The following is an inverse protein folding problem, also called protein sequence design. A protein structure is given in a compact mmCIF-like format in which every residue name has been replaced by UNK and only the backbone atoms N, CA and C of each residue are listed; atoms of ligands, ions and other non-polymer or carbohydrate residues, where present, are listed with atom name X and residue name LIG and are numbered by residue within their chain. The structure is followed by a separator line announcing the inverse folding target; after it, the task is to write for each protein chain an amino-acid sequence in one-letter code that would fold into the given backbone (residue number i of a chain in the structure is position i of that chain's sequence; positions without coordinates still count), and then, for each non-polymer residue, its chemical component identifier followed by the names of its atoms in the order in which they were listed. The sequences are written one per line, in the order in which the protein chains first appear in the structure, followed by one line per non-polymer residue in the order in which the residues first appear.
data_IF_703494353525
#
_entry.id   IF_703494353525
#
_cell.length_a   1.000
_cell.length_b   1.000
_cell.length_c   1.000
_cell.angle_alpha   90.00
_cell.angle_beta   90.00
_cell.angle_gamma   90.00
#
_symmetry.space_group_name_H-M   'P 1'
#
loop_
_entity.id
_entity.type
_entity.pdbx_description
1 polymer ?
#
# COMPACT_ATOMS: atom_id res chain seq x y z
N UNK A 1 13.12 78.88 -48.76
CA UNK A 1 12.96 78.31 -47.42
C UNK A 1 12.42 77.28 -47.51
N UNK A 2 13.55 75.83 -47.26
CA UNK A 2 12.97 74.77 -46.91
C UNK A 2 12.45 74.18 -45.75
N UNK A 3 11.24 73.47 -45.79
CA UNK A 3 10.79 72.93 -44.58
C UNK A 3 10.42 71.50 -45.10
N UNK A 4 10.90 70.43 -44.47
CA UNK A 4 11.37 69.20 -44.90
C UNK A 4 9.49 68.85 -44.05
N UNK A 5 8.95 68.10 -44.20
CA UNK A 5 7.98 67.11 -43.61
C UNK A 5 8.50 66.01 -43.22
N UNK A 6 8.14 65.68 -42.08
CA UNK A 6 8.70 64.08 -41.54
C UNK A 6 7.77 63.30 -41.20
N UNK A 7 7.43 62.37 -41.87
CA UNK A 7 6.40 61.53 -42.01
C UNK A 7 6.86 60.09 -40.86
N UNK A 8 5.89 60.76 -39.20
CA UNK A 8 6.24 59.91 -38.31
C UNK A 8 5.47 58.33 -38.84
N UNK A 9 6.58 57.52 -39.52
CA UNK A 9 6.10 55.77 -38.83
C UNK A 9 5.47 55.58 -37.90
N UNK A 10 4.28 55.28 -37.31
CA UNK A 10 3.95 54.83 -36.48
C UNK A 10 3.96 53.02 -36.02
N UNK A 11 5.21 52.47 -35.68
CA UNK A 11 4.99 51.16 -35.28
C UNK A 11 3.85 50.49 -35.55
N UNK A 12 3.56 48.96 -36.03
CA UNK A 12 1.84 48.74 -35.69
C UNK A 12 1.84 47.85 -34.43
N UNK A 13 1.20 48.55 -33.78
CA UNK A 13 0.52 47.74 -32.23
C UNK A 13 0.21 46.45 -32.52
N UNK A 14 1.12 45.70 -32.24
CA UNK A 14 1.03 44.09 -32.00
C UNK A 14 0.01 44.30 -31.07
N UNK A 15 -1.24 43.33 -31.51
CA UNK A 15 -2.62 43.40 -30.83
C UNK A 15 -2.38 42.55 -29.70
N UNK A 16 -2.74 42.76 -28.13
CA UNK A 16 -2.13 41.98 -27.02
C UNK A 16 -2.94 40.52 -26.96
N UNK A 17 -2.75 40.03 -28.42
CA UNK A 17 -3.43 38.31 -28.02
C UNK A 17 -3.15 37.83 -26.77
N UNK A 18 -2.05 38.02 -26.57
CA UNK A 18 -1.15 36.84 -25.23
C UNK A 18 -1.84 37.61 -24.02
N UNK A 19 -2.84 38.81 -23.70
CA UNK A 19 -3.25 38.97 -22.78
C UNK A 19 -4.95 38.18 -22.83
N UNK A 20 -5.52 38.36 -23.77
CA UNK A 20 -6.66 37.63 -24.07
C UNK A 20 -6.21 35.95 -23.72
N UNK A 21 -5.20 35.30 -24.05
CA UNK A 21 -4.72 33.58 -24.05
C UNK A 21 -4.68 33.49 -22.10
N UNK A 22 -4.61 34.38 -21.63
CA UNK A 22 -3.68 34.77 -19.68
C UNK A 22 -5.22 34.82 -19.89
N UNK A 23 -5.86 35.57 -19.61
CA UNK A 23 -7.54 36.21 -19.29
C UNK A 23 -8.36 34.40 -19.36
N UNK A 24 -7.96 34.47 -20.74
CA UNK A 24 -9.07 32.60 -20.71
C UNK A 24 -7.85 31.63 -19.95
N UNK A 25 -7.31 31.12 -20.04
CA UNK A 25 -6.16 30.01 -19.22
C UNK A 25 -6.73 30.34 -17.79
N UNK A 26 -6.78 31.50 -17.07
CA UNK A 26 -6.76 31.93 -15.85
C UNK A 26 -8.32 31.70 -15.80
N UNK A 27 -9.00 31.92 -16.33
CA UNK A 27 -10.78 31.70 -16.21
C UNK A 27 -11.14 30.49 -16.00
N UNK A 28 -10.07 29.73 -17.28
CA UNK A 28 -10.79 28.36 -17.39
C UNK A 28 -9.84 27.28 -16.02
N UNK A 29 -8.85 28.04 -15.65
CA UNK A 29 -8.49 27.04 -14.32
C UNK A 29 -9.26 27.45 -12.94
N UNK A 30 -9.73 28.46 -12.91
CA UNK A 30 -10.99 29.00 -11.88
C UNK A 30 -11.93 28.16 -11.97
N UNK A 31 -12.76 27.96 -13.15
CA UNK A 31 -13.63 27.31 -13.70
C UNK A 31 -13.73 25.63 -13.12
N UNK A 32 -12.37 25.71 -14.15
CA UNK A 32 -12.15 23.98 -13.85
C UNK A 32 -12.12 23.36 -11.98
N UNK A 33 -11.14 24.45 -11.48
CA UNK A 33 -11.24 24.26 -9.44
C UNK A 33 -12.89 24.44 -9.15
N UNK A 34 -13.46 25.32 -9.57
CA UNK A 34 -14.69 25.63 -8.85
C UNK A 34 -15.97 24.21 -9.26
N UNK A 35 -15.57 23.98 -10.27
CA UNK A 35 -16.44 22.63 -11.31
C UNK A 35 -15.70 21.35 -10.07
N UNK A 36 -14.46 21.03 -10.33
CA UNK A 36 -13.44 19.64 -9.92
C UNK A 36 -13.04 19.99 -8.30
N UNK A 37 -13.50 20.50 -7.48
CA UNK A 37 -12.98 20.19 -6.02
C UNK A 37 -11.98 19.68 -5.64
N UNK A 38 -10.98 19.84 -5.41
CA UNK A 38 -9.98 18.79 -5.10
C UNK A 38 -10.10 17.93 -4.03
N UNK A 39 -10.81 16.74 -4.17
CA UNK A 39 -11.33 15.57 -3.20
C UNK A 39 -10.24 14.83 -3.11
N UNK A 40 -9.25 15.14 -3.44
CA UNK A 40 -7.57 14.07 -2.34
C UNK A 40 -6.77 15.55 -1.90
N UNK A 41 -6.65 15.23 -0.78
CA UNK A 41 -5.58 15.74 0.55
C UNK A 41 -4.07 15.89 0.15
N UNK A 42 -3.64 15.26 -1.07
CA UNK A 42 -2.50 15.16 -1.35
C UNK A 42 -1.88 15.92 -2.78
N UNK A 43 -3.22 16.71 -3.14
CA UNK A 43 -2.51 17.78 -4.09
C UNK A 43 -2.41 18.78 -3.55
N UNK A 44 -2.59 19.58 -2.58
CA UNK A 44 -2.04 20.94 -2.13
C UNK A 44 -1.08 20.72 -1.54
N UNK A 45 0.03 19.44 -1.07
CA UNK A 45 1.00 19.75 -0.72
C UNK A 45 1.90 19.53 -1.56
N UNK A 46 1.96 19.84 -3.21
CA UNK A 46 2.80 19.98 -4.44
C UNK A 46 3.33 21.71 -4.37
N UNK A 47 1.88 22.80 -3.90
CA UNK A 47 2.70 23.80 -4.23
C UNK A 47 2.35 24.93 -2.94
N UNK A 48 2.03 24.57 -2.10
CA UNK A 48 2.22 25.72 -0.96
C UNK A 48 1.45 25.04 0.47
N UNK A 49 2.78 24.11 1.30
CA UNK A 49 2.27 24.08 2.92
C UNK A 49 1.24 25.31 3.70
N UNK A 50 1.58 26.63 3.38
CA UNK A 50 0.93 27.63 4.11
C UNK A 50 -0.61 27.93 3.41
N UNK A 51 -1.15 28.05 2.26
CA UNK A 51 -1.86 28.19 1.94
C UNK A 51 -3.08 27.16 1.71
N UNK A 52 -2.77 25.88 2.56
CA UNK A 52 -3.46 25.04 2.83
C UNK A 52 -4.21 24.82 4.07
N UNK A 53 -3.61 25.70 5.01
CA UNK A 53 -4.32 26.04 6.44
C UNK A 53 -5.92 26.96 6.48
N UNK A 54 -5.23 27.94 5.94
CA UNK A 54 -6.60 28.72 5.47
C UNK A 54 -7.57 28.26 4.60
N UNK A 55 -7.57 27.58 3.75
CA UNK A 55 -8.40 26.71 3.66
C UNK A 55 -9.26 25.92 4.08
N UNK A 56 -8.37 25.35 5.37
CA UNK A 56 -9.22 24.43 5.76
C UNK A 56 -10.23 25.12 6.57
N UNK A 57 -9.79 25.73 7.26
CA UNK A 57 -10.70 26.92 8.30
C UNK A 57 -11.73 27.70 7.07
N UNK A 58 -12.02 27.80 6.14
CA UNK A 58 -13.21 27.82 5.34
C UNK A 58 -14.07 27.09 5.28
N UNK A 59 -13.88 25.64 5.21
CA UNK A 59 -14.75 24.56 4.55
C UNK A 59 -15.36 24.21 5.84
N UNK A 60 -16.52 23.94 5.14
CA UNK A 60 -17.66 23.67 6.54
C UNK A 60 -16.76 21.85 6.66
N UNK A 61 -17.15 21.45 8.21
CA UNK A 61 -16.43 20.33 8.19
C UNK A 61 -17.70 19.08 7.52
N UNK A 62 -16.75 18.60 7.12
CA UNK A 62 -17.19 17.27 6.19
C UNK A 62 -18.59 16.65 6.78
N UNK A 63 -19.79 16.11 6.81
CA UNK A 63 -20.71 15.78 7.44
C UNK A 63 -20.54 14.57 8.11
N UNK A 64 -20.64 14.24 9.11
CA UNK A 64 -20.03 13.36 10.03
C UNK A 64 -21.16 12.48 9.08
N UNK A 65 -20.73 11.17 8.55
CA UNK A 65 -21.22 10.46 7.96
C UNK A 65 -21.39 9.12 9.01
N UNK A 66 -22.50 9.21 8.85
CA UNK A 66 -23.15 7.60 9.67
C UNK A 66 -22.70 6.14 9.43
N UNK A 67 -21.74 5.38 10.38
CA UNK A 67 -21.61 4.38 10.17
C UNK A 67 -22.49 3.38 10.23
N UNK A 68 -22.40 2.29 9.42
CA UNK A 68 -23.44 0.93 9.61
C UNK A 68 -22.56 0.45 10.64
N UNK A 69 -23.59 -0.46 11.53
CA UNK A 69 -23.32 -1.25 12.63
C UNK A 69 -22.61 -1.79 12.17
N UNK A 70 -22.33 -3.10 10.95
CA UNK A 70 -20.67 -3.77 10.74
C UNK A 70 -19.23 -3.07 10.64
N UNK A 71 -19.61 -1.67 9.84
CA UNK A 71 -18.28 -0.47 10.23
C UNK A 71 -17.95 -0.15 11.87
N UNK A 72 -18.67 -0.05 12.75
CA UNK A 72 -18.56 0.34 13.95
C UNK A 72 -18.55 -1.24 14.28
N UNK A 73 -18.74 -2.27 14.14
CA UNK A 73 -18.07 -3.47 15.07
C UNK A 73 -16.83 -4.01 14.57
N UNK A 74 -16.29 -3.38 13.50
CA UNK A 74 -14.96 -4.19 12.74
C UNK A 74 -14.44 -2.77 13.48
N UNK A 75 -14.45 -1.22 13.34
CA UNK A 75 -13.82 -0.22 13.89
C UNK A 75 -13.29 -0.90 15.51
N UNK A 76 -14.69 -1.49 16.35
CA UNK A 76 -14.11 -1.92 17.70
C UNK A 76 -13.31 -2.99 17.50
N UNK A 77 -13.37 -4.19 16.99
CA UNK A 77 -12.53 -5.19 16.84
C UNK A 77 -11.49 -4.68 16.04
N UNK A 78 -11.15 -4.41 15.31
CA UNK A 78 -9.63 -3.28 14.84
C UNK A 78 -8.85 -2.86 16.06
N UNK A 79 -9.57 -1.66 16.32
CA UNK A 79 -9.44 -0.93 17.86
C UNK A 79 -8.94 -1.79 19.25
N UNK A 80 -9.33 -2.92 19.30
CA UNK A 80 -9.32 -3.79 20.09
C UNK A 80 -7.84 -4.92 20.13
N UNK A 81 -7.92 -5.22 19.09
CA UNK A 81 -6.64 -6.00 18.32
C UNK A 81 -5.18 -4.96 18.52
N UNK A 82 -5.30 -3.73 17.90
CA UNK A 82 -4.53 -2.80 17.91
C UNK A 82 -4.35 -1.89 19.38
N UNK A 83 -5.16 -2.25 20.27
CA UNK A 83 -4.94 -1.80 21.33
C UNK A 83 -4.89 -3.29 23.02
N UNK A 84 -4.89 -4.61 21.93
CA UNK A 84 -4.34 -5.99 22.63
C UNK A 84 -3.22 -5.63 22.95
N UNK A 85 -2.53 -5.53 24.01
CA UNK A 85 -0.99 -5.71 24.33
C UNK A 85 0.07 -6.69 23.53
N UNK A 86 0.44 -5.92 22.47
CA UNK A 86 1.60 -7.14 21.91
C UNK A 86 2.78 -7.44 22.82
N UNK A 87 2.62 -8.62 23.61
CA UNK A 87 3.26 -8.82 24.79
C UNK A 87 4.62 -8.66 23.76
N UNK A 88 5.52 -7.87 24.02
CA UNK A 88 6.98 -8.19 23.19
C UNK A 88 7.28 -9.56 23.54
N UNK A 89 7.24 -10.60 22.61
CA UNK A 89 7.56 -12.06 22.73
C UNK A 89 9.21 -12.36 22.83
N UNK A 90 9.58 -12.87 23.84
CA UNK A 90 11.26 -12.44 23.50
C UNK A 90 11.71 -13.40 22.66
N UNK A 91 11.23 -13.63 22.02
CA UNK A 91 11.86 -14.80 20.55
C UNK A 91 11.30 -14.27 19.98
N UNK A 92 11.53 -12.60 18.97
CA UNK A 92 11.02 -12.67 17.74
C UNK A 92 11.72 -13.50 16.66
N UNK A 93 10.20 -13.70 15.40
CA UNK A 93 10.98 -15.24 14.73
C UNK A 93 10.00 -14.68 13.40
N UNK A 94 10.71 -14.96 12.33
CA UNK A 94 9.99 -14.64 10.96
C UNK A 94 9.59 -16.33 10.57
N UNK A 95 7.82 -15.96 9.83
CA UNK A 95 6.93 -16.40 9.21
C UNK A 95 7.31 -16.54 7.75
N UNK A 96 8.20 -17.99 7.32
CA UNK A 96 8.66 -18.51 6.02
C UNK A 96 6.86 -19.00 5.85
N UNK A 97 6.43 -18.23 4.33
CA UNK A 97 5.06 -18.90 3.94
C UNK A 97 5.61 -19.07 2.23
N UNK A 98 5.79 -20.79 1.95
CA UNK A 98 5.97 -20.93 0.73
C UNK A 98 4.55 -21.62 0.34
N UNK A 99 4.12 -20.88 -0.67
CA UNK A 99 3.26 -21.00 -1.81
C UNK A 99 3.72 -21.80 -2.77
N UNK A 100 3.38 -22.93 -3.21
CA UNK A 100 3.88 -23.75 -4.03
C UNK A 100 3.18 -24.92 -4.66
N UNK A 101 2.89 -25.06 -6.34
CA UNK A 101 2.42 -26.17 -7.08
C UNK A 101 2.09 -27.59 -6.34
N UNK A 102 3.98 -27.87 -6.15
CA UNK A 102 3.91 -29.17 -5.47
C UNK A 102 5.37 -29.26 -5.04
N UNK A 103 6.00 -29.75 -4.87
CA UNK A 103 7.56 -30.28 -4.35
C UNK A 103 8.01 -28.73 -3.95
N UNK A 104 8.66 -28.70 -2.99
CA UNK A 104 9.47 -27.52 -2.93
C UNK A 104 10.66 -26.88 -3.41
N UNK A 105 10.68 -26.21 -4.19
CA UNK A 105 11.81 -26.24 -5.00
C UNK A 105 13.14 -25.79 -4.17
N UNK A 106 14.33 -26.17 -4.95
CA UNK A 106 15.50 -25.68 -3.79
C UNK A 106 15.41 -25.76 -2.07
N UNK A 107 14.75 -27.09 -1.97
CA UNK A 107 14.67 -27.95 -0.33
C UNK A 107 16.02 -27.83 0.12
N UNK A 108 17.04 -28.27 -0.51
CA UNK A 108 18.11 -28.48 0.42
C UNK A 108 18.80 -26.93 0.32
N UNK A 109 18.77 -26.10 0.06
CA UNK A 109 18.93 -25.43 0.00
C UNK A 109 18.58 -24.10 0.49
N UNK A 110 17.11 -24.27 1.18
CA UNK A 110 16.63 -24.11 2.46
C UNK A 110 16.67 -24.85 3.77
N UNK A 111 17.07 -25.85 3.79
CA UNK A 111 17.58 -26.60 4.47
C UNK A 111 18.81 -25.93 5.26
N UNK A 112 20.01 -26.03 4.41
CA UNK A 112 21.17 -25.20 4.71
C UNK A 112 20.59 -23.87 5.24
N UNK A 113 20.15 -23.50 4.81
CA UNK A 113 19.44 -21.87 5.19
C UNK A 113 19.39 -21.53 6.68
N UNK A 114 18.35 -22.67 7.03
CA UNK A 114 17.58 -22.86 8.41
C UNK A 114 18.25 -23.41 9.57
N UNK A 115 19.24 -24.60 8.55
CA UNK A 115 20.15 -24.74 9.83
C UNK A 115 20.72 -23.70 10.81
N UNK A 116 20.57 -23.99 12.31
CA UNK A 116 21.39 -23.48 13.25
C UNK A 116 20.46 -22.18 13.81
N UNK A 117 19.28 -21.93 12.95
CA UNK A 117 18.75 -20.95 13.38
C UNK A 117 17.31 -21.12 13.84
N UNK A 118 16.90 -22.40 14.51
CA UNK A 118 15.54 -22.89 14.91
C UNK A 118 14.70 -22.42 15.39
N UNK A 119 14.87 -20.99 16.29
CA UNK A 119 14.35 -20.48 17.44
C UNK A 119 13.97 -19.50 16.77
N UNK A 120 14.64 -18.97 15.41
CA UNK A 120 14.20 -17.80 14.81
C UNK A 120 13.39 -17.26 13.81
N UNK A 121 12.53 -18.59 13.52
CA UNK A 121 12.03 -19.10 11.95
C UNK A 121 10.82 -19.64 12.66
N UNK A 122 9.86 -19.44 11.91
CA UNK A 122 8.37 -20.48 11.79
C UNK A 122 8.45 -21.00 10.03
N UNK A 123 7.81 -21.95 9.50
CA UNK A 123 7.49 -22.59 8.23
C UNK A 123 6.28 -22.96 8.01
N UNK A 124 5.94 -22.25 6.71
CA UNK A 124 4.17 -22.60 6.43
C UNK A 124 4.32 -23.45 5.05
N UNK A 125 3.39 -24.20 4.50
CA UNK A 125 3.56 -24.25 2.95
C UNK A 125 2.38 -24.79 2.51
N UNK A 126 2.12 -24.37 1.55
CA UNK A 126 0.80 -24.27 0.88
C UNK A 126 1.09 -24.86 -0.36
N UNK A 127 0.78 -26.56 -0.44
CA UNK A 127 0.57 -27.12 -1.88
C UNK A 127 -0.40 -27.39 -2.39
N UNK A 128 -0.48 -27.03 -3.71
CA UNK A 128 -1.96 -26.66 -4.81
C UNK A 128 -2.25 -27.68 -4.89
N UNK A 129 -1.62 -29.01 -5.82
CA UNK A 129 -1.60 -30.11 -6.08
C UNK A 129 -1.39 -31.49 -5.82
N UNK A 130 -0.63 -31.49 -5.42
CA UNK A 130 -0.36 -32.36 -4.51
C UNK A 130 0.40 -32.73 -3.03
N UNK A 131 0.00 -33.62 -1.95
CA UNK A 131 1.44 -33.61 -0.99
C UNK A 131 2.36 -33.90 -1.09
N UNK A 132 3.18 -33.02 -1.53
CA UNK A 132 4.72 -33.29 -1.41
C UNK A 132 5.77 -34.00 -0.18
N UNK A 133 6.35 -35.27 -0.65
CA UNK A 133 7.10 -35.67 0.31
C UNK A 133 8.21 -35.05 0.74
N UNK A 134 8.09 -34.43 1.31
CA UNK A 134 9.47 -33.54 2.37
C UNK A 134 11.08 -34.50 2.68
N UNK A 135 12.07 -33.96 2.48
CA UNK A 135 13.13 -34.32 2.66
C UNK A 135 13.93 -33.57 3.83
N UNK A 136 13.68 -32.52 3.77
CA UNK A 136 14.30 -32.02 4.91
C UNK A 136 13.14 -31.97 6.09
N UNK A 137 13.76 -31.95 7.21
CA UNK A 137 13.27 -32.13 8.84
C UNK A 137 12.14 -30.93 9.08
N UNK A 138 12.74 -29.31 8.34
CA UNK A 138 11.88 -28.42 8.84
C UNK A 138 10.59 -27.80 7.81
N UNK A 139 10.28 -28.84 6.80
CA UNK A 139 9.08 -28.90 6.12
C UNK A 139 7.88 -30.34 5.89
N UNK A 140 8.22 -30.91 6.75
CA UNK A 140 7.75 -32.12 7.26
C UNK A 140 6.60 -31.52 8.33
N UNK A 141 5.44 -32.13 7.74
CA UNK A 141 4.15 -31.90 8.24
C UNK A 141 3.82 -30.06 8.84
N UNK A 142 4.89 -29.27 7.43
CA UNK A 142 3.97 -27.79 7.61
C UNK A 142 3.38 -27.50 6.70
N UNK A 143 2.86 -28.43 6.17
CA UNK A 143 1.64 -28.06 5.01
C UNK A 143 0.37 -27.82 5.04
N UNK A 144 0.09 -27.13 4.53
CA UNK A 144 -1.59 -26.63 5.19
C UNK A 144 -2.68 -26.92 4.07
N UNK A 145 -3.39 -27.49 4.17
CA UNK A 145 -4.55 -28.27 3.29
C UNK A 145 -5.39 -27.18 2.76
N UNK A 146 -5.67 -27.43 1.38
CA UNK A 146 -6.49 -25.88 0.77
C UNK A 146 -7.03 -26.39 -0.20
N UNK A 147 -7.98 -25.67 -1.61
CA UNK A 147 -8.10 -25.84 -2.29
C UNK A 147 -7.09 -25.52 -3.32
N UNK A 148 -6.83 -26.06 -4.68
CA UNK A 148 -6.17 -25.97 -5.62
C UNK A 148 -6.59 -24.49 -6.11
N UNK A 149 -4.76 -23.80 -6.41
CA UNK A 149 -4.16 -22.47 -6.70
C UNK A 149 -4.03 -22.56 -7.89
N UNK A 150 -4.59 -21.71 -8.90
CA UNK A 150 -4.42 -21.38 -9.98
C UNK A 150 -4.10 -19.84 -10.26
N UNK A 151 -3.04 -19.80 -11.06
CA UNK A 151 -2.31 -18.48 -11.09
C UNK A 151 -3.44 -17.27 -11.65
N UNK A 152 -2.70 -16.55 -10.90
CA UNK A 152 -3.80 -15.04 -11.69
C UNK A 152 -5.19 -15.04 -10.79
N UNK A 153 -5.91 -16.16 -10.33
CA UNK A 153 -7.19 -16.26 -9.87
C UNK A 153 -7.36 -16.16 -8.47
N UNK A 154 -8.18 -16.20 -7.90
CA UNK A 154 -8.85 -15.77 -6.37
C UNK A 154 -7.94 -16.39 -5.94
N UNK A 155 -8.55 -17.95 -5.80
CA UNK A 155 -7.54 -19.01 -5.45
C UNK A 155 -6.58 -18.83 -4.89
N UNK A 156 -5.63 -17.86 -5.66
CA UNK A 156 -4.58 -17.71 -5.07
C UNK A 156 -4.27 -16.47 -3.89
N UNK A 157 -5.05 -15.64 -3.87
CA UNK A 157 -5.28 -14.89 -2.89
C UNK A 157 -6.11 -15.81 -1.23
N UNK A 158 -7.50 -16.16 -1.78
CA UNK A 158 -7.54 -17.20 -0.72
C UNK A 158 -6.28 -18.12 -0.06
N UNK A 159 -5.72 -18.56 -0.82
CA UNK A 159 -4.00 -19.60 -0.44
C UNK A 159 -3.24 -18.47 0.54
N UNK A 160 -2.76 -17.56 -0.09
CA UNK A 160 -2.33 -16.79 0.69
C UNK A 160 -2.58 -16.39 1.99
N UNK A 161 -4.18 -15.77 2.27
CA UNK A 161 -5.13 -15.42 3.32
C UNK A 161 -5.13 -16.74 4.47
N UNK A 162 -4.86 -17.91 3.66
CA UNK A 162 -4.52 -19.04 4.61
C UNK A 162 -3.65 -19.08 5.36
N UNK A 163 -2.52 -19.43 4.30
CA UNK A 163 -0.97 -19.32 4.75
C UNK A 163 -0.70 -18.31 5.91
N UNK A 164 -1.25 -16.94 5.86
CA UNK A 164 -1.03 -15.86 6.90
C UNK A 164 -1.89 -16.16 7.86
N UNK A 165 -2.95 -16.50 8.05
CA UNK A 165 -3.87 -16.74 9.22
C UNK A 165 -3.38 -17.76 9.67
N UNK A 166 -2.64 -18.80 9.19
CA UNK A 166 -2.08 -19.73 10.19
C UNK A 166 -0.45 -19.32 10.52
N UNK A 167 -0.16 -18.19 10.14
CA UNK A 167 1.29 -17.47 10.72
C UNK A 167 1.01 -16.75 11.82
N UNK A 168 -0.23 -16.35 11.70
CA UNK A 168 -0.32 -15.34 12.68
C UNK A 168 -1.22 -15.80 14.21
N UNK A 169 -1.23 -17.37 14.35
CA UNK A 169 -1.12 -18.21 15.53
C UNK A 169 -0.33 -17.80 16.36
N UNK A 170 1.11 -17.58 15.53
CA UNK A 170 2.35 -17.82 16.65
C UNK A 170 2.42 -15.85 16.74
N UNK A 171 2.29 -15.72 18.28
CA UNK A 171 2.59 -14.59 18.47
C UNK A 171 4.06 -14.09 18.61
N UNK A 172 4.94 -15.16 18.29
CA UNK A 172 6.09 -14.76 18.17
C UNK A 172 6.34 -14.60 17.07
N UNK A 173 6.05 -14.63 15.53
CA UNK A 173 5.68 -14.73 14.46
C UNK A 173 5.89 -12.63 14.25
N UNK A 174 6.98 -11.94 13.55
CA UNK A 174 6.58 -10.54 14.01
C UNK A 174 7.33 -10.04 12.25
N UNK A 175 7.70 -11.20 11.47
CA UNK A 175 7.69 -10.97 9.95
C UNK A 175 7.52 -11.81 9.77
N UNK A 176 6.50 -11.25 8.31
CA UNK A 176 6.23 -12.87 6.88
C UNK A 176 6.48 -12.29 5.97
N UNK A 177 7.39 -13.51 5.71
CA UNK A 177 7.99 -13.56 4.18
C UNK A 177 7.09 -14.58 3.33
N UNK A 178 6.67 -14.06 2.39
CA UNK A 178 5.76 -14.98 1.52
C UNK A 178 6.78 -14.77 0.10
N UNK A 179 6.84 -16.69 -0.42
CA UNK A 179 7.74 -16.79 -1.27
C UNK A 179 6.72 -18.18 -2.36
N UNK A 180 7.17 -17.55 -3.57
CA UNK A 180 6.08 -18.37 -4.89
C UNK A 180 6.97 -19.25 -5.14
N UNK A 181 7.23 -20.52 -5.83
CA UNK A 181 8.04 -20.79 -6.82
C UNK A 181 8.40 -20.26 -8.23
N UNK A 182 7.14 -19.36 -9.35
CA UNK A 182 7.46 -18.74 -10.05
C UNK A 182 8.03 -17.18 -9.64
N UNK A 183 8.75 -16.46 -10.01
CA UNK A 183 9.70 -15.56 -10.25
C UNK A 183 9.25 -14.23 -10.09
N UNK A 184 7.34 -14.46 -9.99
CA UNK A 184 7.29 -12.84 -9.11
C UNK A 184 6.71 -13.44 -7.77
N UNK A 185 7.98 -12.93 -7.30
CA UNK A 185 7.81 -12.13 -5.32
C UNK A 185 6.78 -11.19 -5.77
N UNK A 186 5.81 -12.40 -5.69
CA UNK A 186 4.17 -11.27 -4.82
C UNK A 186 4.51 -10.92 -3.45
N UNK A 187 5.42 -10.01 -3.64
CA UNK A 187 5.72 -8.51 -2.25
C UNK A 187 6.43 -9.42 -1.17
N UNK A 188 7.75 -8.96 -1.39
CA UNK A 188 8.11 -9.22 0.27
C UNK A 188 7.59 -8.11 0.79
N UNK A 189 5.94 -8.34 1.14
CA UNK A 189 5.59 -7.53 2.09
C UNK A 189 6.19 -7.81 3.67
N UNK A 190 7.18 -6.58 3.63
CA UNK A 190 7.17 -6.63 4.85
C UNK A 190 5.92 -5.85 5.58
N UNK A 191 5.10 -6.43 6.00
CA UNK A 191 3.72 -5.81 6.82
C UNK A 191 4.63 -5.27 8.29
N UNK A 192 4.82 -3.62 7.79
CA UNK A 192 5.31 -3.05 8.82
C UNK A 192 4.27 -2.73 9.85
N UNK A 193 3.94 -3.84 10.96
CA UNK A 193 3.01 -3.28 11.88
C UNK A 193 3.93 -2.32 12.96
N UNK A 194 4.18 -0.84 12.23
CA UNK A 194 4.66 -0.22 12.99
C UNK A 194 3.63 0.53 13.24
N UNK A 195 3.16 0.16 15.03
CA UNK A 195 2.63 0.91 16.07
C UNK A 195 3.06 2.22 16.44
N UNK A 196 4.07 2.57 16.20
CA UNK A 196 4.33 3.90 16.62
C UNK A 196 3.67 5.29 15.81
N UNK A 197 3.58 5.28 14.04
CA UNK A 197 3.44 6.22 13.47
C UNK A 197 2.14 6.34 13.50
N UNK A 198 0.84 5.42 13.77
CA UNK A 198 -0.69 5.92 14.30
C UNK A 198 -1.14 6.53 15.57
N UNK A 199 -0.23 6.74 16.57
CA UNK A 199 -0.53 7.90 17.82
C UNK A 199 -1.02 9.68 17.75
N UNK A 200 -0.75 9.28 16.55
CA UNK A 200 -0.88 11.13 15.76
C UNK A 200 -1.61 11.41 14.61
N UNK A 201 -2.21 10.65 14.51
CA UNK A 201 -3.67 10.89 13.53
C UNK A 201 -5.39 10.58 14.29
N UNK A 202 -5.13 10.25 15.06
CA UNK A 202 -6.64 10.59 15.98
C UNK A 202 -6.52 11.83 16.82
#
# INVERSE_FOLDING_TARGET
MVIADCTRHRPPLKRPTWIIVLVSMVSLFLVCAYIYPPQSRNACYVFSSRGCQVLTDWLPPAPARELTDEEIASRVVIREILSASFTPTKKAKIAFMFLTPGPLPFEKLWDKFFSGHEDRFSVYVHASKEKPVHVSRYFVNQDIRSDQVIWGKISMIDAERRLLANALRDPDNQHFVLLSDRYHIISCSFYPFNLENNLNLI
#
